data_IF_237893298623
#
_entry.id   IF_237893298623
#
_cell.length_a   1.000
_cell.length_b   1.000
_cell.length_c   1.000
_cell.angle_alpha   90.00
_cell.angle_beta   90.00
_cell.angle_gamma   90.00
#
_symmetry.space_group_name_H-M   'P 1'
#
loop_
_entity.id
_entity.type
_entity.pdbx_description
1 polymer ?
#
# COMPACT_ATOMS: atom_id res chain seq x y z
N UNK A 1 -9.93 9.28 6.85
CA UNK A 1 -11.19 8.37 7.16
C UNK A 1 -11.69 7.99 6.25
N UNK A 2 -12.69 8.38 5.29
CA UNK A 2 -13.28 8.26 4.28
C UNK A 2 -12.47 7.58 3.18
N UNK A 3 -11.70 8.19 2.53
CA UNK A 3 -10.24 7.81 1.76
C UNK A 3 -9.89 6.20 2.18
N UNK A 4 -9.61 6.16 3.82
CA UNK A 4 -8.88 4.40 4.01
C UNK A 4 -10.16 3.96 4.05
N UNK A 5 -11.44 4.21 4.40
CA UNK A 5 -12.64 2.82 4.15
C UNK A 5 -12.91 2.78 2.78
N UNK A 6 -12.88 3.36 1.68
CA UNK A 6 -13.21 3.25 0.29
C UNK A 6 -11.67 2.50 -0.20
N UNK A 7 -10.63 2.91 0.19
CA UNK A 7 -9.60 2.35 -0.65
C UNK A 7 -9.23 0.40 0.23
N UNK A 8 -9.76 0.54 1.25
CA UNK A 8 -9.98 -0.68 1.78
C UNK A 8 -11.17 -1.91 1.49
N UNK A 9 -12.18 -1.51 0.79
CA UNK A 9 -13.08 -1.69 0.10
C UNK A 9 -12.72 -1.54 -1.33
N UNK A 10 -12.37 -0.92 -1.74
CA UNK A 10 -11.45 -1.11 -3.19
C UNK A 10 -10.20 -2.09 -3.06
N UNK A 11 -9.62 -2.41 -2.18
CA UNK A 11 -8.62 -3.77 -2.00
C UNK A 11 -9.11 -5.14 -1.90
N UNK A 12 -10.07 -4.84 -0.98
CA UNK A 12 -11.13 -6.03 -0.36
C UNK A 12 -11.42 -6.48 -1.48
N UNK A 13 -12.13 -6.22 -2.83
CA UNK A 13 -12.51 -6.23 -3.89
C UNK A 13 -12.20 -6.46 -5.00
N UNK A 14 -11.18 -5.87 -5.37
CA UNK A 14 -9.95 -6.21 -6.25
C UNK A 14 -10.07 -7.02 -7.23
N UNK A 15 -9.87 -8.57 -6.69
CA UNK A 15 -10.22 -9.85 -7.70
C UNK A 15 -11.64 -10.20 -8.06
N UNK A 16 -12.71 -9.42 -7.70
CA UNK A 16 -14.26 -9.62 -8.27
C UNK A 16 -14.13 -9.64 -9.75
N UNK A 17 -14.09 -8.92 -10.27
CA UNK A 17 -13.91 -8.69 -11.49
C UNK A 17 -13.38 -9.76 -12.12
N UNK A 18 -12.24 -10.08 -12.44
CA UNK A 18 -11.27 -11.27 -12.65
C UNK A 18 -12.52 -13.07 -11.91
N UNK A 19 -12.88 -12.90 -10.90
CA UNK A 19 -13.91 -13.98 -11.07
C UNK A 19 -15.03 -14.11 -11.40
N UNK A 20 -15.08 -12.25 -12.12
CA UNK A 20 -16.73 -12.91 -12.98
C UNK A 20 -16.38 -13.32 -14.31
N UNK A 21 -15.04 -12.35 -14.93
CA UNK A 21 -14.63 -13.09 -15.99
C UNK A 21 -14.70 -14.57 -16.71
N UNK A 22 -14.05 -14.79 -15.10
CA UNK A 22 -14.17 -16.69 -15.67
C UNK A 22 -15.26 -17.04 -15.35
N UNK A 23 -16.46 -16.49 -14.83
CA UNK A 23 -17.45 -17.66 -14.52
C UNK A 23 -18.10 -16.86 -15.67
N UNK A 24 -18.57 -15.97 -16.38
CA UNK A 24 -19.08 -15.22 -17.71
C UNK A 24 -18.20 -15.57 -19.19
N UNK A 25 -16.71 -16.65 -19.02
CA UNK A 25 -15.92 -16.83 -20.10
C UNK A 25 -15.96 -15.19 -21.09
N UNK A 26 -15.41 -14.33 -20.33
CA UNK A 26 -15.11 -12.92 -20.83
C UNK A 26 -13.68 -12.69 -20.70
N UNK A 27 -12.71 -13.45 -20.01
CA UNK A 27 -11.56 -13.36 -19.93
C UNK A 27 -10.72 -12.79 -21.00
N UNK A 28 -10.07 -11.65 -20.83
CA UNK A 28 -9.45 -11.39 -22.13
C UNK A 28 -7.74 -10.43 -22.03
N UNK A 29 -7.14 -10.74 -22.49
CA UNK A 29 -5.99 -9.74 -22.21
C UNK A 29 -5.84 -8.34 -22.16
N UNK A 30 -6.61 -7.63 -22.45
CA UNK A 30 -6.93 -6.10 -22.45
C UNK A 30 -7.97 -5.90 -20.84
N UNK A 31 -8.36 -7.08 -20.70
CA UNK A 31 -8.88 -6.79 -19.25
C UNK A 31 -8.19 -7.05 -18.30
N UNK A 32 -6.77 -8.08 -18.30
CA UNK A 32 -6.12 -8.33 -16.90
C UNK A 32 -5.16 -6.94 -17.27
N UNK A 33 -4.58 -6.94 -18.50
CA UNK A 33 -4.08 -5.24 -18.46
C UNK A 33 -4.41 -4.22 -17.64
N UNK A 34 -5.96 -3.87 -17.88
CA UNK A 34 -6.76 -3.11 -17.56
C UNK A 34 -6.43 -2.93 -16.20
N UNK A 35 -7.31 -4.11 -15.20
CA UNK A 35 -7.10 -4.33 -13.74
C UNK A 35 -5.32 -3.61 -13.41
N UNK A 36 -4.51 -4.57 -13.82
CA UNK A 36 -3.24 -4.12 -13.80
C UNK A 36 -3.02 -2.82 -13.61
N UNK A 37 -3.36 -1.98 -15.01
CA UNK A 37 -3.39 -0.55 -15.12
C UNK A 37 -3.75 0.27 -13.97
N UNK A 38 -5.21 -0.31 -13.21
CA UNK A 38 -5.66 0.13 -12.32
C UNK A 38 -5.19 0.15 -11.24
N UNK A 39 -4.30 -1.07 -10.67
CA UNK A 39 -3.93 -1.18 -9.52
C UNK A 39 -2.19 -0.64 -9.60
N UNK A 40 -1.89 0.18 -10.56
CA UNK A 40 -0.43 0.82 -10.56
C UNK A 40 -1.08 2.33 -9.85
N UNK A 41 -2.23 2.59 -10.72
CA UNK A 41 -2.70 4.04 -10.73
C UNK A 41 -3.11 4.40 -9.02
N UNK A 42 -3.02 3.10 -8.47
CA UNK A 42 -3.99 3.30 -6.83
C UNK A 42 -2.34 3.48 -6.11
N UNK A 43 -1.35 3.45 -6.51
CA UNK A 43 0.03 3.55 -5.44
C UNK A 43 -0.01 4.97 -5.08
N UNK A 44 -0.03 5.54 -6.01
CA UNK A 44 0.35 7.17 -5.50
C UNK A 44 -0.88 7.71 -4.57
N UNK A 45 -2.43 7.60 -4.92
CA UNK A 45 -3.25 7.63 -3.83
C UNK A 45 -3.08 7.04 -2.40
N UNK A 46 -2.50 6.09 -2.35
CA UNK A 46 -2.21 4.85 -1.26
C UNK A 46 -0.67 5.40 -0.54
N UNK A 47 0.20 5.63 -0.87
CA UNK A 47 1.68 6.28 -0.52
C UNK A 47 1.08 7.92 0.32
N UNK A 48 0.44 8.92 -0.35
CA UNK A 48 -0.17 9.62 0.01
C UNK A 48 -1.25 9.48 1.00
N UNK A 49 -1.87 8.59 0.76
CA UNK A 49 -2.73 8.70 2.41
C UNK A 49 -2.03 7.89 3.47
N UNK A 50 -1.38 6.65 3.54
CA UNK A 50 -0.37 6.10 3.90
C UNK A 50 0.20 7.23 5.27
N UNK A 51 0.79 8.13 4.64
CA UNK A 51 1.34 9.39 5.64
C UNK A 51 0.64 10.59 6.21
N UNK A 52 -0.17 10.80 5.54
CA UNK A 52 -1.28 11.49 6.19
C UNK A 52 -1.81 11.70 8.10
N UNK A 53 -1.50 10.88 8.27
CA UNK A 53 -1.76 10.31 9.87
C UNK A 53 -0.59 11.19 10.73
N UNK A 54 1.21 11.38 9.98
CA UNK A 54 1.78 11.28 10.25
C UNK A 54 2.20 13.17 10.25
N UNK A 55 1.79 13.88 9.67
CA UNK A 55 2.26 15.14 9.19
C UNK A 55 2.48 16.34 10.10
N UNK A 56 1.20 16.10 10.96
CA UNK A 56 1.25 16.84 12.02
C UNK A 56 1.82 16.67 13.23
N UNK A 57 2.36 15.26 13.21
CA UNK A 57 2.95 14.58 14.87
C UNK A 57 4.49 14.68 14.81
N UNK A 58 4.81 14.36 15.99
CA UNK A 58 6.42 14.18 16.19
C UNK A 58 7.10 13.32 15.28
N UNK A 59 6.23 12.34 14.71
CA UNK A 59 6.87 11.41 13.98
C UNK A 59 6.82 11.73 12.76
N UNK A 60 6.60 13.07 11.82
CA UNK A 60 6.87 13.51 10.70
C UNK A 60 7.35 12.56 9.44
N UNK A 61 6.84 12.42 8.98
CA UNK A 61 8.15 11.56 7.74
C UNK A 61 8.09 12.45 6.49
N UNK A 62 9.58 12.61 6.51
CA UNK A 62 9.49 13.70 5.20
C UNK A 62 9.05 13.58 3.77
N UNK A 63 8.80 14.58 3.00
CA UNK A 63 8.06 14.57 1.93
C UNK A 63 9.36 14.02 1.02
N UNK A 64 10.56 13.90 1.08
CA UNK A 64 11.42 12.70 0.53
C UNK A 64 11.65 11.29 0.94
N UNK A 65 11.32 11.36 1.88
CA UNK A 65 11.20 9.98 2.14
C UNK A 65 9.73 9.32 1.80
N UNK A 66 8.69 9.83 1.76
CA UNK A 66 7.34 9.53 0.83
C UNK A 66 7.60 9.20 -0.26
N UNK A 67 8.34 10.24 -0.80
CA UNK A 67 9.04 10.28 -1.99
C UNK A 67 9.79 8.55 -3.02
N UNK A 68 10.79 8.68 -2.48
CA UNK A 68 11.57 7.47 -2.01
C UNK A 68 10.53 5.93 -1.92
N UNK A 69 9.86 6.42 -1.06
CA UNK A 69 9.18 5.07 -1.17
C UNK A 69 7.69 4.70 -2.26
N UNK A 70 7.27 5.62 -2.22
CA UNK A 70 6.43 6.19 -3.94
C UNK A 70 7.30 5.37 -4.80
N UNK A 71 8.44 5.38 -5.19
CA UNK A 71 9.22 5.08 -6.83
C UNK A 71 9.77 3.79 -5.98
N UNK A 72 9.82 3.29 -4.75
CA UNK A 72 10.25 1.83 -4.54
C UNK A 72 9.21 0.93 -4.76
N UNK A 73 8.00 1.33 -4.44
CA UNK A 73 6.97 0.34 -4.37
C UNK A 73 6.19 0.59 -6.25
N UNK A 74 6.25 1.15 -6.57
CA UNK A 74 6.44 1.77 -8.34
C UNK A 74 7.74 0.59 -8.95
N UNK A 75 8.39 0.64 -8.29
CA UNK A 75 9.52 -0.04 -9.03
C UNK A 75 9.18 -1.49 -8.91
N UNK A 76 8.88 -2.25 -7.57
CA UNK A 76 8.60 -3.28 -7.10
C UNK A 76 7.44 -3.65 -8.35
N UNK A 77 6.56 -3.02 -8.55
CA UNK A 77 5.43 -3.37 -8.93
C UNK A 77 5.65 -3.70 -10.22
N UNK A 78 6.44 -2.65 -10.84
CA UNK A 78 6.93 -2.88 -12.05
C UNK A 78 7.05 -3.93 -12.07
N UNK A 79 8.61 -4.27 -11.88
CA UNK A 79 9.49 -5.45 -11.84
C UNK A 79 8.30 -6.65 -11.73
N UNK A 80 7.20 -6.51 -10.63
CA UNK A 80 6.31 -7.93 -10.63
C UNK A 80 6.04 -8.26 -11.83
N UNK A 81 5.32 -7.08 -12.81
CA UNK A 81 4.47 -7.36 -13.79
C UNK A 81 6.06 -7.96 -15.49
N UNK A 82 6.95 -7.47 -14.75
CA UNK A 82 8.32 -7.65 -16.11
C UNK A 82 8.68 -9.50 -15.55
N UNK A 83 8.53 -9.88 -14.24
CA UNK A 83 8.61 -11.22 -14.25
C UNK A 83 7.25 -12.06 -14.54
N UNK A 84 6.06 -11.72 -14.14
CA UNK A 84 4.79 -12.18 -14.60
C UNK A 84 4.58 -12.32 -16.31
N UNK A 85 4.89 -11.05 -17.03
CA UNK A 85 5.14 -11.11 -18.60
C UNK A 85 6.30 -12.49 -18.94
N UNK A 86 7.07 -12.41 -18.35
CA UNK A 86 8.32 -14.07 -18.66
C UNK A 86 7.26 -15.39 -17.91
N UNK A 87 7.29 -15.46 -17.03
CA UNK A 87 7.06 -16.38 -16.41
C UNK A 87 5.72 -16.95 -16.17
N UNK A 88 4.94 -16.24 -16.68
CA UNK A 88 3.56 -15.99 -16.94
C UNK A 88 2.86 -16.46 -15.53
N UNK A 89 3.35 -16.21 -14.92
CA UNK A 89 2.96 -16.64 -12.74
C UNK A 89 3.16 -15.37 -12.88
N UNK A 90 1.79 -14.65 -11.74
CA UNK A 90 2.20 -13.15 -10.80
C UNK A 90 2.37 -13.87 -9.26
N UNK A 91 3.36 -13.61 -8.96
CA UNK A 91 3.66 -13.47 -7.82
C UNK A 91 3.44 -12.39 -6.71
N UNK A 92 2.10 -12.45 -6.35
CA UNK A 92 1.50 -11.56 -5.27
C UNK A 92 2.77 -11.13 -4.19
N UNK A 93 3.39 -10.04 -4.15
CA UNK A 93 4.34 -10.20 -3.12
C UNK A 93 3.92 -9.47 -1.87
N UNK A 94 4.65 -9.35 -0.49
CA UNK A 94 4.54 -8.98 0.66
C UNK A 94 4.20 -7.41 1.09
N UNK A 95 3.55 -6.60 0.09
CA UNK A 95 3.12 -5.30 0.01
C UNK A 95 1.48 -5.20 -0.16
N UNK A 96 0.98 -6.82 -0.74
CA UNK A 96 -0.33 -6.73 -0.75
C UNK A 96 -0.90 -6.73 0.36
N UNK A 97 -0.67 -7.64 1.53
CA UNK A 97 -0.38 -7.58 2.72
C UNK A 97 -0.73 -6.34 3.84
N UNK A 98 0.06 -5.36 3.22
CA UNK A 98 0.61 -4.33 4.01
C UNK A 98 -0.42 -3.12 3.40
N UNK A 99 -1.16 -3.43 2.54
CA UNK A 99 -2.14 -2.35 2.33
C UNK A 99 -3.22 -2.27 2.95
N UNK A 100 -3.82 -4.05 3.53
CA UNK A 100 -5.02 -3.83 4.77
C UNK A 100 -4.21 -3.13 6.06
N UNK A 101 -3.11 -3.59 6.41
CA UNK A 101 -2.43 -2.95 7.58
C UNK A 101 -2.68 -1.44 7.85
N UNK A 102 -2.04 -0.89 6.07
CA UNK A 102 -1.88 0.39 6.25
C UNK A 102 -2.91 1.28 6.65
N UNK A 103 -4.61 0.71 5.65
CA UNK A 103 -5.77 1.50 5.52
C UNK A 103 -6.91 0.89 7.10
N UNK A 104 -6.06 0.26 7.62
CA UNK A 104 -6.55 -0.20 9.26
C UNK A 104 -5.79 1.00 9.78
N UNK A 105 -4.74 0.89 10.19
CA UNK A 105 -3.86 2.01 10.75
C UNK A 105 -4.45 3.12 10.45
N UNK A 106 -4.85 3.50 9.64
CA UNK A 106 -5.65 4.73 9.22
C UNK A 106 -6.62 5.03 9.66
N UNK A 107 -7.48 4.56 9.82
CA UNK A 107 -8.96 4.06 10.37
C UNK A 107 -8.72 4.35 11.99
N UNK A 108 -7.93 3.38 12.55
CA UNK A 108 -7.80 3.90 13.88
C UNK A 108 -6.99 5.18 14.20
N UNK A 109 -6.18 5.92 13.41
CA UNK A 109 -5.24 6.88 14.05
C UNK A 109 -6.72 7.82 13.84
N UNK A 110 -7.53 7.98 12.88
CA UNK A 110 -8.61 8.86 13.44
C UNK A 110 -9.48 8.79 14.24
N UNK A 111 -9.90 8.01 15.14
CA UNK A 111 -10.31 7.45 16.51
C UNK A 111 -8.82 8.12 17.54
N UNK A 112 -8.23 7.45 17.81
CA UNK A 112 -7.33 7.77 18.55
C UNK A 112 -6.40 9.30 18.54
N UNK A 113 -6.44 9.53 17.23
CA UNK A 113 -5.62 10.98 16.69
C UNK A 113 -4.20 10.66 17.11
N UNK A 114 -3.45 11.96 17.32
CA UNK A 114 -1.64 11.67 17.75
C UNK A 114 -1.18 10.64 18.20
N UNK A 115 -2.00 9.81 19.40
CA UNK A 115 -1.38 9.36 20.14
C UNK A 115 -0.89 7.79 19.74
N UNK A 116 -2.07 7.31 18.85
CA UNK A 116 -1.58 5.99 17.76
C UNK A 116 -0.63 6.17 16.90
N UNK A 117 -0.44 7.37 16.15
CA UNK A 117 0.93 7.66 15.57
C UNK A 117 2.21 8.17 16.25
N UNK A 118 1.70 8.14 17.32
CA UNK A 118 3.59 8.45 18.00
C UNK A 118 3.53 7.76 19.38
N UNK A 119 2.47 6.83 19.55
CA UNK A 119 2.97 4.95 20.08
C UNK A 119 4.15 4.67 19.84
N UNK A 120 4.71 4.23 21.49
CA UNK A 120 5.93 3.25 21.15
C UNK A 120 5.22 1.97 21.03
N UNK A 121 6.18 0.95 19.97
CA UNK A 121 5.53 -0.44 19.94
C UNK A 121 6.24 -1.39 20.92
N UNK A 122 8.03 -1.12 20.01
CA UNK A 122 8.70 -1.60 20.95
C UNK A 122 9.34 -0.78 21.19
N UNK A 123 10.26 -0.79 22.47
CA UNK A 123 11.54 -0.30 23.48
C UNK A 123 11.65 1.60 22.57
N UNK A 124 12.18 2.13 21.83
CA UNK A 124 12.39 3.26 20.66
C UNK A 124 11.90 2.99 19.62
N UNK A 125 11.10 1.57 19.08
CA UNK A 125 10.53 1.62 17.62
C UNK A 125 8.91 2.62 17.85
N UNK A 126 8.62 3.70 16.88
CA UNK A 126 7.54 3.88 16.51
C UNK A 126 6.29 3.26 16.01
N UNK A 127 5.33 3.49 15.71
CA UNK A 127 4.01 2.54 14.54
C UNK A 127 4.71 3.94 13.39
N UNK A 128 5.73 4.94 13.01
CA UNK A 128 6.28 5.18 12.02
C UNK A 128 7.04 3.98 11.21
N UNK A 129 7.99 3.70 12.31
CA UNK A 129 9.11 2.76 11.84
C UNK A 129 8.77 1.30 11.62
N UNK A 130 7.39 0.81 11.82
CA UNK A 130 7.30 -0.13 11.64
C UNK A 130 6.48 -0.07 10.21
N UNK A 131 5.69 0.61 9.76
CA UNK A 131 5.37 1.26 8.43
C UNK A 131 6.06 1.39 7.85
N UNK A 132 7.34 2.16 7.91
CA UNK A 132 8.81 1.84 6.91
C UNK A 132 9.29 1.41 6.84
N UNK A 133 9.52 -0.31 8.07
CA UNK A 133 9.58 -1.84 7.75
C UNK A 133 9.44 -2.47 6.87
N UNK A 134 7.93 -2.18 7.00
CA UNK A 134 6.70 -2.94 6.44
C UNK A 134 7.06 -3.00 4.67
N UNK A 135 7.52 -1.63 4.83
CA UNK A 135 7.45 -1.68 3.28
C UNK A 135 8.98 -1.28 2.55
N UNK A 136 10.03 -1.29 3.67
CA UNK A 136 11.31 -0.80 2.60
C UNK A 136 12.00 -1.70 3.40
N UNK A 137 11.91 -2.90 4.54
CA UNK A 137 12.70 -3.82 4.71
C UNK A 137 13.77 -3.27 5.52
N UNK A 138 13.55 -1.98 5.83
CA UNK A 138 14.49 -1.32 6.51
C UNK A 138 14.57 0.02 7.29
N UNK A 139 14.98 0.12 8.47
CA UNK A 139 14.17 1.84 9.51
C UNK A 139 15.45 2.40 9.49
N UNK A 140 16.50 2.73 8.60
CA UNK A 140 17.28 3.75 9.19
C UNK A 140 17.35 4.84 8.08
N UNK A 141 16.01 5.07 7.38
CA UNK A 141 15.71 6.21 6.30
C UNK A 141 15.24 7.09 7.28
N UNK A 142 15.12 6.79 8.03
CA UNK A 142 14.19 8.09 8.97
C UNK A 142 15.22 8.58 10.09
N UNK A 143 16.80 8.42 9.78
CA UNK A 143 17.47 8.79 11.59
C UNK A 143 18.86 9.33 10.47
#
# INVERSE_FOLDING_TARGET
MICAIFSFWSHAYDGIDGLQARRTLSVSPVGEFFDHALDACKILPFVMTLFAPFDESESRISPFCSLMLLIEILAAFTCGFWEQYITNTLHVSWCFDGFYVAQILHILAYFDGERLVTAYLIDEWRVCDLVMFIFNGNINFLR
#
